data_IF_888718391169
#
_entry.id   IF_888718391169
#
_cell.length_a   1.000
_cell.length_b   1.000
_cell.length_c   1.000
_cell.angle_alpha   90.00
_cell.angle_beta   90.00
_cell.angle_gamma   90.00
#
_symmetry.space_group_name_H-M   'P 1'
#
loop_
_entity.id
_entity.type
_entity.pdbx_description
1 polymer ?
#
# COMPACT_ATOMS: atom_id res chain seq x y z
N UNK A 1 16.31 -2.69 -16.12
CA UNK A 1 15.40 -2.59 -17.26
C UNK A 1 14.55 -1.45 -16.79
N UNK A 2 14.25 -0.68 -18.09
CA UNK A 2 13.77 0.74 -18.36
C UNK A 2 12.28 -0.23 -18.33
N UNK A 3 11.66 0.70 -16.90
CA UNK A 3 10.56 1.09 -16.61
C UNK A 3 9.59 1.46 -17.52
N UNK A 4 8.28 0.76 -17.85
CA UNK A 4 7.32 1.17 -19.05
C UNK A 4 6.26 1.89 -17.72
N UNK A 5 6.14 3.02 -17.63
CA UNK A 5 4.93 3.80 -17.17
C UNK A 5 3.41 3.37 -17.37
N UNK A 6 3.14 3.07 -18.83
CA UNK A 6 2.26 2.95 -19.44
C UNK A 6 1.85 1.59 -19.52
N UNK A 7 2.76 0.41 -19.35
CA UNK A 7 2.22 -0.92 -19.19
C UNK A 7 2.29 -1.11 -17.45
N UNK A 8 2.89 -0.53 -16.66
CA UNK A 8 2.28 -0.67 -15.35
C UNK A 8 0.98 0.33 -14.74
N UNK A 9 0.58 1.18 -15.48
CA UNK A 9 -0.61 1.89 -15.42
C UNK A 9 -1.57 1.12 -16.04
N UNK A 10 -1.27 -0.03 -17.05
CA UNK A 10 -2.43 -0.73 -17.51
C UNK A 10 -2.59 -2.45 -16.37
N UNK A 11 -1.48 -2.53 -15.92
CA UNK A 11 -1.70 -3.67 -15.02
C UNK A 11 -2.18 -3.14 -13.48
N UNK A 12 -2.16 -1.77 -13.06
CA UNK A 12 -2.73 -1.39 -12.14
C UNK A 12 -4.40 -1.18 -12.89
N UNK A 13 -5.08 -0.99 -14.03
CA UNK A 13 -6.23 -1.05 -14.31
C UNK A 13 -6.36 -2.93 -14.64
N UNK A 14 -5.72 -3.07 -14.82
CA UNK A 14 -6.32 -4.60 -15.24
C UNK A 14 -6.43 -5.92 -13.34
N UNK A 15 -5.07 -5.53 -12.62
CA UNK A 15 -4.95 -6.60 -11.34
C UNK A 15 -5.34 -5.45 -10.30
N UNK A 16 -4.89 -4.55 -10.56
CA UNK A 16 -4.90 -3.39 -9.33
C UNK A 16 -3.28 -3.55 -8.58
N UNK A 17 -2.63 -3.89 -8.92
CA UNK A 17 -1.55 -3.79 -8.61
C UNK A 17 -0.14 -3.63 -9.48
N UNK A 18 1.52 -3.46 -8.88
CA UNK A 18 2.12 -3.73 -9.97
C UNK A 18 3.51 -3.74 -9.08
N UNK A 19 4.49 -4.67 -9.61
CA UNK A 19 5.79 -4.49 -8.61
C UNK A 19 6.57 -4.11 -9.61
N UNK A 20 7.27 -2.41 -8.73
CA UNK A 20 8.68 -1.82 -9.48
C UNK A 20 9.86 -2.38 -9.32
N UNK A 21 10.78 -3.21 -9.98
CA UNK A 21 12.33 -3.40 -9.20
C UNK A 21 13.00 -2.82 -8.95
N UNK A 22 13.15 -2.30 -8.15
CA UNK A 22 14.89 -1.79 -7.76
C UNK A 22 14.21 0.06 -8.27
N UNK A 23 13.16 0.42 -8.22
CA UNK A 23 12.65 1.93 -8.88
C UNK A 23 13.07 2.75 -8.13
N UNK A 24 13.42 2.43 -6.58
CA UNK A 24 14.13 3.59 -5.32
C UNK A 24 14.91 2.65 -4.93
N UNK A 25 15.75 2.37 -5.43
CA UNK A 25 17.61 1.38 -5.00
C UNK A 25 18.48 2.39 -4.61
N UNK A 26 18.09 3.65 -5.55
CA UNK A 26 19.35 4.89 -5.12
C UNK A 26 19.14 5.29 -4.13
N UNK A 27 17.75 5.24 -3.53
CA UNK A 27 17.47 5.98 -2.34
C UNK A 27 17.10 5.12 -1.27
N UNK A 28 17.48 3.96 -1.04
CA UNK A 28 17.19 2.96 -0.20
C UNK A 28 17.91 2.98 0.84
N UNK A 29 19.05 3.19 1.32
CA UNK A 29 20.04 3.32 2.37
C UNK A 29 19.50 5.26 3.12
N UNK A 30 18.96 6.07 2.31
CA UNK A 30 18.60 7.12 2.36
C UNK A 30 17.66 6.83 3.95
N UNK A 31 16.18 6.11 2.78
CA UNK A 31 15.48 6.28 3.80
C UNK A 31 15.20 5.39 4.64
N UNK A 32 16.19 4.04 4.68
CA UNK A 32 16.44 3.72 5.87
C UNK A 32 17.13 4.19 7.18
N UNK A 33 17.81 5.20 6.40
CA UNK A 33 18.22 6.21 8.13
C UNK A 33 17.16 7.12 8.44
N UNK A 34 16.25 7.11 7.39
CA UNK A 34 15.49 8.51 7.83
C UNK A 34 14.35 7.69 8.60
N UNK A 35 13.78 6.46 8.70
CA UNK A 35 13.40 5.92 9.01
C UNK A 35 13.48 5.37 10.60
N UNK A 36 14.78 5.08 11.03
CA UNK A 36 15.28 5.16 12.04
C UNK A 36 15.28 6.62 12.52
N UNK A 37 15.10 7.67 12.60
CA UNK A 37 14.67 9.13 12.91
C UNK A 37 13.26 8.95 13.09
N UNK A 38 12.57 8.49 12.70
CA UNK A 38 11.54 8.89 12.58
C UNK A 38 10.23 8.11 13.53
N UNK A 39 11.01 6.63 13.52
CA UNK A 39 10.11 5.32 14.27
C UNK A 39 11.41 5.17 14.97
N UNK A 40 11.07 5.50 16.80
CA UNK A 40 11.54 4.89 17.59
C UNK A 40 11.39 3.79 17.88
N UNK A 41 11.76 2.36 17.39
CA UNK A 41 11.80 1.32 17.97
C UNK A 41 12.84 1.13 19.24
N UNK A 42 12.37 -0.25 19.85
CA UNK A 42 12.85 -0.71 21.25
C UNK A 42 14.31 -1.15 20.76
N UNK A 43 15.44 -1.16 21.71
CA UNK A 43 16.44 -1.12 21.57
C UNK A 43 17.01 -2.44 21.21
N UNK A 44 16.02 -3.82 21.64
CA UNK A 44 15.95 -4.78 20.33
C UNK A 44 15.73 -4.84 19.30
N UNK A 45 15.10 -3.88 18.73
CA UNK A 45 14.05 -3.81 17.27
C UNK A 45 12.56 -4.27 17.28
N UNK A 46 11.68 -4.90 18.70
CA UNK A 46 10.52 -5.17 18.35
C UNK A 46 9.91 -4.71 19.30
N UNK A 47 8.83 -3.89 18.70
CA UNK A 47 7.79 -3.00 18.77
C UNK A 47 6.61 -4.57 19.47
N UNK A 48 6.04 -3.97 20.50
CA UNK A 48 4.86 -5.52 21.30
C UNK A 48 3.68 -5.06 19.61
N UNK A 49 3.74 -3.67 19.70
CA UNK A 49 2.45 -3.32 18.53
C UNK A 49 3.00 -2.49 17.22
N UNK A 50 2.02 -2.17 16.47
CA UNK A 50 2.46 -1.67 14.93
C UNK A 50 2.47 -0.47 15.79
N UNK A 51 3.48 0.34 15.24
CA UNK A 51 3.88 1.71 15.85
C UNK A 51 3.69 2.25 13.78
N UNK A 52 2.86 3.49 14.15
CA UNK A 52 2.60 4.20 12.71
C UNK A 52 2.56 5.77 12.84
N UNK A 53 3.97 6.36 11.93
CA UNK A 53 3.88 7.85 12.14
C UNK A 53 3.15 8.08 10.60
N UNK A 54 1.41 8.86 10.92
CA UNK A 54 1.34 9.23 9.29
C UNK A 54 1.73 10.51 9.06
N UNK A 55 1.46 11.06 8.10
CA UNK A 55 2.24 11.93 7.49
C UNK A 55 4.17 12.31 7.10
N UNK A 56 4.09 11.00 7.27
CA UNK A 56 5.82 10.92 7.26
C UNK A 56 6.82 11.92 6.51
N UNK A 57 6.23 12.36 4.99
CA UNK A 57 6.75 13.43 4.13
C UNK A 57 6.58 14.50 4.73
N UNK A 58 5.90 15.06 5.78
CA UNK A 58 6.53 16.24 6.95
C UNK A 58 7.75 16.25 7.10
N UNK A 59 8.13 14.71 7.63
CA UNK A 59 9.19 14.57 8.85
C UNK A 59 10.31 14.13 8.22
N UNK A 60 10.19 13.57 6.52
CA UNK A 60 10.88 12.90 5.70
C UNK A 60 11.11 12.91 4.25
N UNK A 61 12.00 13.61 4.09
CA UNK A 61 12.44 14.30 2.64
C UNK A 61 12.83 13.24 1.43
N UNK A 62 13.28 12.38 2.18
CA UNK A 62 13.89 11.34 1.73
C UNK A 62 12.88 10.75 0.90
N UNK A 63 11.54 10.90 1.53
CA UNK A 63 10.29 9.82 0.83
C UNK A 63 9.67 10.43 -0.30
N UNK A 64 10.30 12.33 -0.30
CA UNK A 64 9.59 12.77 -1.05
C UNK A 64 11.08 13.07 -2.53
N UNK A 65 11.95 12.53 -1.90
CA UNK A 65 12.84 12.36 -3.70
C UNK A 65 11.97 10.80 -4.41
N UNK A 66 11.65 10.16 -3.65
CA UNK A 66 10.52 9.19 -4.36
C UNK A 66 8.99 9.42 -4.95
N UNK A 67 8.52 10.35 -3.92
CA UNK A 67 7.05 10.80 -4.32
C UNK A 67 6.95 11.77 -5.93
N UNK A 68 7.73 12.64 -5.74
CA UNK A 68 8.07 13.83 -6.46
C UNK A 68 9.15 13.30 -7.47
N UNK A 69 9.36 11.77 -7.83
CA UNK A 69 10.15 11.62 -9.07
C UNK A 69 9.50 11.13 -10.14
N UNK A 70 10.28 11.49 -11.59
CA UNK A 70 9.30 11.58 -12.85
C UNK A 70 9.07 10.44 -12.84
N UNK A 71 9.36 9.07 -12.56
CA UNK A 71 8.35 7.96 -13.00
C UNK A 71 6.98 7.93 -11.99
N UNK A 72 6.99 8.40 -10.76
CA UNK A 72 6.12 8.11 -9.91
C UNK A 72 4.76 9.06 -11.00
N UNK A 73 5.13 10.21 -11.44
CA UNK A 73 4.23 11.28 -11.97
C UNK A 73 4.29 10.45 -13.42
N UNK A 74 4.80 10.17 -14.14
CA UNK A 74 4.65 9.52 -15.18
C UNK A 74 3.64 8.15 -15.14
N UNK A 75 3.33 7.10 -14.20
CA UNK A 75 2.65 6.53 -13.37
C UNK A 75 1.40 7.25 -13.52
N UNK A 76 1.35 8.47 -12.62
CA UNK A 76 0.28 8.40 -12.27
C UNK A 76 -0.65 9.53 -13.27
N UNK A 77 -0.02 9.94 -13.91
CA UNK A 77 -0.14 10.23 -15.66
C UNK A 77 -0.77 9.65 -15.89
N UNK A 78 -0.31 8.37 -16.65
CA UNK A 78 -0.85 7.32 -16.76
C UNK A 78 -1.94 6.73 -16.24
N UNK A 79 -2.26 6.61 -15.30
CA UNK A 79 -3.31 5.94 -14.85
C UNK A 79 -4.16 6.90 -14.65
N UNK A 80 -4.49 7.77 -14.05
CA UNK A 80 -5.22 8.82 -13.78
C UNK A 80 -5.91 9.76 -15.07
N UNK A 81 -4.97 9.88 -16.40
CA UNK A 81 -5.16 10.36 -17.38
C UNK A 81 -5.47 11.88 -17.30
N UNK A 82 -4.49 12.05 -15.73
CA UNK A 82 -4.71 14.05 -15.37
C UNK A 82 -3.29 14.09 -14.87
N UNK A 83 -3.22 15.14 -14.07
CA UNK A 83 -2.47 15.89 -12.84
C UNK A 83 -2.92 15.07 -11.33
N UNK A 84 -1.72 14.63 -10.58
CA UNK A 84 -2.07 14.08 -9.61
C UNK A 84 -1.45 14.91 -7.93
N UNK A 85 -2.11 14.52 -7.07
CA UNK A 85 -1.33 15.22 -5.40
C UNK A 85 -1.17 13.56 -4.78
N UNK A 86 -0.32 14.38 -4.16
CA UNK A 86 0.22 13.33 -3.09
C UNK A 86 -0.42 13.66 -1.93
N UNK A 87 -1.37 12.60 -1.23
CA UNK A 87 -2.13 13.19 -0.18
C UNK A 87 -2.24 12.90 0.90
N UNK A 88 -1.28 11.58 1.20
CA UNK A 88 -1.24 10.72 2.62
C UNK A 88 0.11 10.49 2.28
N UNK A 89 0.76 10.18 3.32
CA UNK A 89 2.05 9.10 3.31
C UNK A 89 2.00 8.70 4.88
N UNK A 90 2.66 7.57 5.15
CA UNK A 90 3.35 6.91 6.51
C UNK A 90 3.91 5.74 6.47
N UNK A 91 4.93 5.66 7.69
CA UNK A 91 6.04 4.99 8.32
C UNK A 91 5.19 4.05 8.95
N UNK A 92 6.12 2.81 8.91
CA UNK A 92 5.31 2.08 9.73
C UNK A 92 5.96 0.81 10.57
N UNK A 93 6.73 0.67 11.54
CA UNK A 93 6.68 -0.94 11.84
C UNK A 93 5.84 -1.52 12.67
N UNK A 94 4.84 -2.45 11.26
CA UNK A 94 4.14 -3.66 11.18
C UNK A 94 4.33 -4.64 11.71
N UNK A 95 3.36 -5.28 13.14
CA UNK A 95 3.80 -6.37 13.76
C UNK A 95 2.99 -7.47 13.54
N UNK A 96 3.73 -8.93 12.97
CA UNK A 96 2.40 -10.14 12.79
C UNK A 96 1.29 -9.95 11.48
N UNK A 97 0.68 -10.41 11.16
CA UNK A 97 -0.78 -10.34 10.14
C UNK A 97 -1.10 -8.98 9.92
N UNK A 98 -1.29 -9.33 8.72
CA UNK A 98 -2.17 -8.10 8.18
C UNK A 98 -3.26 -8.23 7.53
N UNK A 99 -4.23 -8.94 7.62
CA UNK A 99 -5.54 -9.57 7.48
C UNK A 99 -5.89 -9.05 6.12
N UNK A 100 -6.73 -9.56 5.68
CA UNK A 100 -7.79 -9.10 4.19
C UNK A 100 -8.29 -7.58 4.54
N UNK A 101 -8.32 -6.90 3.53
CA UNK A 101 -9.11 -5.95 3.70
C UNK A 101 -8.71 -5.35 2.40
N UNK A 102 -9.14 -4.21 2.21
CA UNK A 102 -9.39 -2.99 1.04
C UNK A 102 -8.94 -1.58 1.95
N UNK A 103 -8.61 -0.75 1.61
CA UNK A 103 -8.72 0.05 1.98
C UNK A 103 -9.39 1.60 2.19
N UNK A 104 -10.64 1.36 1.38
CA UNK A 104 -12.03 1.50 1.93
C UNK A 104 -13.13 1.43 0.79
N UNK A 105 -13.06 0.88 0.18
CA UNK A 105 -13.96 0.38 -1.68
C UNK A 105 -14.52 2.06 -1.97
N UNK A 106 -13.43 2.99 -2.32
CA UNK A 106 -14.10 4.13 -2.66
C UNK A 106 -14.92 4.47 -3.84
N UNK A 107 -15.43 4.82 -4.33
CA UNK A 107 -15.78 5.19 -6.22
C UNK A 107 -14.86 5.74 -6.91
N UNK A 108 -14.12 6.84 -6.12
CA UNK A 108 -12.57 7.53 -6.28
C UNK A 108 -11.62 6.49 -6.38
N UNK A 109 -10.54 5.98 -7.68
CA UNK A 109 -9.06 5.51 -7.47
C UNK A 109 -8.28 6.06 -6.80
N UNK A 110 -7.51 5.37 -5.55
CA UNK A 110 -6.28 5.73 -5.66
C UNK A 110 -5.07 4.95 -5.18
N UNK A 111 -4.01 5.37 -5.66
CA UNK A 111 -2.56 4.59 -5.50
C UNK A 111 -1.52 4.45 -4.47
N UNK A 112 -1.52 3.65 -3.96
CA UNK A 112 -0.60 3.43 -2.83
C UNK A 112 0.19 2.84 -3.13
N UNK A 113 1.99 3.48 -2.81
CA UNK A 113 3.08 2.95 -3.45
C UNK A 113 3.63 2.95 -2.27
N UNK A 114 4.19 1.66 -2.01
CA UNK A 114 4.99 0.52 -0.51
C UNK A 114 6.24 0.42 -0.83
N UNK A 115 6.76 0.62 0.40
CA UNK A 115 8.47 0.36 0.06
C UNK A 115 8.37 0.05 1.11
N UNK A 116 8.92 -1.76 1.27
CA UNK A 116 9.69 -2.19 2.07
C UNK A 116 11.14 -2.07 2.56
N UNK A 117 11.52 -1.73 3.44
CA UNK A 117 13.20 -1.56 3.84
C UNK A 117 13.69 -2.59 4.49
N UNK A 118 13.02 -3.93 4.41
CA UNK A 118 13.56 -4.95 4.60
C UNK A 118 12.93 -6.13 3.15
N UNK A 119 13.55 -7.38 3.10
CA UNK A 119 13.05 -8.24 2.08
C UNK A 119 11.80 -9.18 2.90
N UNK A 120 10.71 -8.74 1.88
CA UNK A 120 9.14 -10.10 2.11
C UNK A 120 9.24 -11.07 1.31
N UNK A 121 8.95 -12.09 2.02
CA UNK A 121 9.09 -12.71 0.77
C UNK A 121 7.32 -13.99 1.40
N UNK A 122 7.45 -14.94 0.65
CA UNK A 122 5.70 -15.42 0.97
C UNK A 122 5.78 -16.01 2.54
N UNK A 123 6.46 -16.14 3.32
CA UNK A 123 6.52 -16.55 5.00
C UNK A 123 7.38 -15.68 5.53
N UNK A 124 7.15 -14.79 5.10
CA UNK A 124 7.48 -13.20 6.25
C UNK A 124 7.32 -11.86 5.48
N UNK A 125 5.70 -12.12 5.53
CA UNK A 125 4.73 -11.06 5.36
C UNK A 125 5.09 -10.19 4.11
N UNK A 126 5.41 -10.88 3.04
CA UNK A 126 5.07 -10.32 1.24
C UNK A 126 3.40 -9.65 1.77
N UNK A 127 3.14 -8.82 0.46
CA UNK A 127 1.65 -8.78 0.53
C UNK A 127 1.10 -9.39 -0.43
N UNK A 128 0.36 -9.56 -0.22
CA UNK A 128 -0.40 -10.65 -1.65
C UNK A 128 -1.84 -9.88 -1.63
N UNK A 129 -1.83 -10.16 -3.21
CA UNK A 129 -3.30 -9.33 -4.03
C UNK A 129 -4.68 -10.45 -4.43
N UNK A 130 -5.63 -10.15 -4.86
CA UNK A 130 -6.48 -11.20 -5.54
C UNK A 130 -6.88 -10.05 -6.53
N UNK A 131 -6.03 -10.56 -7.73
CA UNK A 131 -6.03 -9.44 -8.97
C UNK A 131 -7.58 -9.19 -9.30
N UNK A 132 -7.54 -8.53 -9.60
CA UNK A 132 -8.88 -7.48 -10.21
C UNK A 132 -10.02 -7.23 -9.36
N UNK A 133 -9.97 -7.10 -7.59
CA UNK A 133 -10.83 -6.92 -7.12
C UNK A 133 -11.44 -5.42 -6.58
N UNK A 134 -10.09 -4.26 -6.78
CA UNK A 134 -10.57 -3.33 -6.89
C UNK A 134 -11.68 -2.65 -7.63
N UNK A 135 -11.70 -3.59 -8.67
CA UNK A 135 -13.04 -3.62 -9.85
C UNK A 135 -14.85 -3.73 -9.66
N UNK A 136 -15.08 -2.62 -9.53
CA UNK A 136 -16.62 -2.54 -8.97
C UNK A 136 -17.78 -3.26 -9.89
N UNK A 137 -16.78 -3.55 -11.45
CA UNK A 137 -17.93 -4.11 -12.68
C UNK A 137 -17.56 -5.57 -12.74
N UNK A 138 -17.13 -6.35 -11.32
CA UNK A 138 -16.95 -8.08 -12.24
C UNK A 138 -17.30 -8.56 -10.85
N UNK A 139 -17.65 -8.28 -10.14
CA UNK A 139 -18.72 -8.95 -8.88
C UNK A 139 -17.90 -9.15 -7.21
N UNK A 140 -16.94 -8.72 -7.28
CA UNK A 140 -15.89 -8.45 -6.28
C UNK A 140 -16.40 -7.78 -5.03
N UNK A 141 -17.38 -6.37 -5.63
CA UNK A 141 -17.76 -5.85 -4.48
C UNK A 141 -19.25 -6.78 -3.80
N UNK A 142 -18.88 -6.65 -2.21
CA UNK A 142 -20.10 -7.15 -1.29
C UNK A 142 -19.79 -8.60 -1.00
N UNK A 143 -20.48 -9.95 -1.12
CA UNK A 143 -20.55 -11.07 -0.70
C UNK A 143 -19.01 -11.77 -1.08
N UNK A 144 -18.52 -11.75 -2.25
CA UNK A 144 -17.28 -11.98 -2.23
C UNK A 144 -16.21 -11.92 -1.79
N UNK A 145 -15.99 -10.89 -1.20
CA UNK A 145 -15.53 -9.78 -0.59
C UNK A 145 -15.59 -9.76 1.07
N UNK A 146 -16.50 -10.25 1.46
CA UNK A 146 -17.31 -10.45 2.55
C UNK A 146 -16.61 -12.12 2.96
N UNK A 147 -16.58 -13.10 2.25
CA UNK A 147 -15.86 -14.54 2.33
C UNK A 147 -14.55 -14.23 2.55
N UNK A 148 -13.96 -13.89 1.70
CA UNK A 148 -12.25 -13.47 2.11
C UNK A 148 -12.16 -12.84 3.11
N UNK A 149 -12.67 -12.04 4.05
CA UNK A 149 -12.15 -11.14 4.84
C UNK A 149 -12.87 -12.33 5.96
N UNK A 150 -13.48 -12.99 6.06
CA UNK A 150 -14.06 -14.33 6.65
C UNK A 150 -13.41 -15.18 6.32
N UNK A 151 -12.54 -15.42 6.04
CA UNK A 151 -11.82 -16.61 5.07
C UNK A 151 -11.70 -17.84 6.06
N UNK A 152 -11.75 -17.57 7.86
CA UNK A 152 -11.50 -18.71 8.30
C UNK A 152 -13.05 -19.08 8.75
N UNK A 153 -14.18 -18.67 9.10
CA UNK A 153 -15.47 -18.79 9.19
C UNK A 153 -16.33 -19.46 7.78
N UNK A 154 -16.15 -18.44 6.46
CA UNK A 154 -16.88 -19.06 5.72
C UNK A 154 -16.08 -19.78 4.89
N UNK A 155 -14.97 -20.25 5.06
CA UNK A 155 -13.98 -20.56 3.73
C UNK A 155 -13.32 -21.93 4.45
N UNK A 156 -13.05 -22.05 5.88
CA UNK A 156 -12.25 -23.07 6.64
C UNK A 156 -10.76 -22.57 6.09
N UNK A 157 -10.20 -21.48 5.86
CA UNK A 157 -8.71 -21.33 5.09
C UNK A 157 -8.24 -20.29 6.46
N UNK A 158 -6.97 -20.54 6.60
CA UNK A 158 -6.01 -19.79 7.61
C UNK A 158 -5.93 -18.49 5.84
N UNK A 159 -5.44 -17.12 7.03
CA UNK A 159 -5.65 -15.81 5.84
C UNK A 159 -4.26 -16.33 4.84
N UNK A 160 -3.34 -16.98 5.42
CA UNK A 160 -2.63 -17.31 4.64
C UNK A 160 -2.34 -18.50 3.70
N UNK A 161 -3.55 -19.09 3.08
CA UNK A 161 -4.02 -20.01 2.59
C UNK A 161 -4.99 -19.72 1.36
N UNK A 162 -5.36 -18.25 1.78
CA UNK A 162 -6.71 -18.12 0.71
C UNK A 162 -5.71 -17.64 -0.92
N UNK A 163 -6.03 -17.90 -1.90
CA UNK A 163 -5.63 -18.15 -2.72
C UNK A 163 -5.60 -16.90 -3.89
N UNK A 164 -3.96 -16.24 -3.73
CA UNK A 164 -3.44 -14.74 -4.20
C UNK A 164 -2.25 -15.03 -4.75
N UNK A 165 -2.28 -13.94 -4.98
CA UNK A 165 -0.97 -13.68 -6.04
C UNK A 165 -0.15 -13.18 -5.00
N UNK A 166 0.98 -13.71 -4.95
CA UNK A 166 1.98 -13.26 -3.45
C UNK A 166 3.22 -12.09 -4.21
N UNK A 167 3.97 -11.01 -3.61
CA UNK A 167 4.37 -9.90 -4.28
C UNK A 167 5.31 -9.59 -3.52
N UNK A 168 6.48 -10.32 -3.55
CA UNK A 168 7.93 -10.82 -2.56
C UNK A 168 8.86 -9.36 -2.78
N UNK A 169 9.36 -8.53 -1.82
CA UNK A 169 10.16 -7.82 -2.23
C UNK A 169 11.22 -7.49 -1.55
N UNK A 170 11.72 -6.78 -2.24
CA UNK A 170 13.91 -6.82 -1.72
C UNK A 170 13.40 -5.23 -1.62
N UNK A 171 14.89 -4.53 -0.19
CA UNK A 171 15.15 -2.86 -0.56
C UNK A 171 15.35 -2.38 -1.19
N UNK A 172 14.53 -1.30 -1.63
CA UNK A 172 14.49 -0.50 -2.98
C UNK A 172 13.45 -0.75 -4.21
N UNK A 173 12.45 -2.20 -4.39
CA UNK A 173 11.73 -2.39 -5.14
C UNK A 173 10.83 -1.16 -4.49
N UNK A 174 9.80 -1.12 -5.12
CA UNK A 174 8.11 0.04 -5.20
C UNK A 174 7.16 -1.05 -5.53
N UNK A 175 6.04 -1.21 -4.57
CA UNK A 175 4.90 -2.17 -5.25
C UNK A 175 3.32 -0.86 -5.12
N UNK A 176 2.94 -0.51 -5.94
CA UNK A 176 2.36 0.08 -6.39
C UNK A 176 0.95 -0.22 -6.32
N UNK A 177 -0.52 -0.20 -6.00
CA UNK A 177 -1.66 -0.64 -5.79
C UNK A 177 -2.55 0.49 -6.16
N UNK A 178 -4.39 -0.17 -6.71
CA UNK A 178 -5.29 0.50 -6.02
C UNK A 178 -5.45 0.48 -5.07
N UNK A 179 -5.64 1.13 -4.40
CA UNK A 179 -5.95 0.57 -2.57
C UNK A 179 -7.50 0.11 -2.32
N UNK A 180 -8.49 -0.39 -3.31
CA UNK A 180 -9.52 -0.86 -3.60
C UNK A 180 -9.37 -2.23 -3.75
N UNK A 181 -8.34 -2.86 -4.01
CA UNK A 181 -7.92 -3.97 -4.27
C UNK A 181 -7.62 -4.90 -3.04
N UNK A 182 -8.38 -5.95 -2.94
CA UNK A 182 -8.24 -6.60 -1.68
C UNK A 182 -6.57 -7.36 -1.65
N UNK A 183 -6.79 -7.37 -0.34
CA UNK A 183 -4.67 -7.26 0.42
C UNK A 183 -4.77 -7.51 1.16
N UNK A 184 -3.69 -8.78 1.54
CA UNK A 184 -3.20 -9.30 3.25
C UNK A 184 -1.70 -9.13 2.89
N UNK A 185 -0.86 -9.46 4.45
CA UNK A 185 -0.11 -10.16 4.15
C UNK A 185 0.52 -10.92 6.00
N UNK A 186 1.39 -11.99 5.70
CA UNK A 186 0.86 -13.35 6.59
C UNK A 186 2.50 -13.92 6.97
N UNK A 187 2.30 -14.08 8.36
CA UNK A 187 3.86 -14.85 8.89
C UNK A 187 5.13 -13.53 8.42
N UNK A 188 4.41 -12.20 8.82
CA UNK A 188 5.78 -11.53 9.03
C UNK A 188 6.15 -10.94 10.24
N UNK A 189 7.17 -11.11 10.76
CA UNK A 189 7.44 -10.66 12.02
C UNK A 189 7.41 -9.23 11.94
N UNK A 190 8.52 -8.33 11.76
CA UNK A 190 8.26 -6.89 11.80
C UNK A 190 8.52 -6.48 10.41
N UNK A 191 7.93 -6.07 10.10
CA UNK A 191 8.38 -5.49 8.76
C UNK A 191 7.87 -3.58 8.32
N UNK A 192 9.43 -3.08 7.94
CA UNK A 192 9.63 -1.60 8.40
C UNK A 192 9.21 -1.51 6.82
N UNK A 193 8.02 -0.60 6.71
CA UNK A 193 7.34 0.23 5.42
C UNK A 193 6.90 1.54 5.76
N UNK A 194 7.46 1.99 4.66
CA UNK A 194 6.90 3.28 3.94
C UNK A 194 6.00 3.32 2.88
N UNK A 195 4.86 4.91 3.07
CA UNK A 195 4.15 4.13 2.01
C UNK A 195 3.56 6.23 1.60
N UNK A 196 3.12 5.84 0.48
CA UNK A 196 2.40 6.91 0.20
C UNK A 196 1.59 7.32 -0.69
N UNK A 197 0.06 7.70 -1.00
CA UNK A 197 -0.86 7.75 -1.38
C UNK A 197 -1.14 8.64 -2.65
N UNK A 198 -1.85 8.62 -3.72
CA UNK A 198 -2.11 9.65 -4.58
C UNK A 198 -3.45 9.13 -4.90
N UNK A 199 -3.83 10.56 -5.66
CA UNK A 199 -5.00 10.63 -6.55
C UNK A 199 -5.09 11.53 -7.70
N UNK A 200 -5.84 11.22 -8.37
CA UNK A 200 -5.72 12.42 -9.67
C UNK A 200 -6.90 13.38 -9.09
N UNK A 201 -6.16 14.93 -9.71
CA UNK A 201 -7.16 16.17 -9.30
C UNK A 201 -8.60 16.18 -9.30
N UNK A 202 -9.01 16.03 -8.11
CA UNK A 202 -10.49 15.80 -7.82
C UNK A 202 -11.12 16.97 -9.07
N UNK A 203 -12.06 16.50 -9.98
CA UNK A 203 -12.94 16.84 -10.73
C UNK A 203 -14.61 17.27 -10.08
N UNK A 204 -14.94 15.86 -9.32
CA UNK A 204 -16.71 15.50 -9.44
C UNK A 204 -16.80 15.99 -7.88
N UNK A 205 -17.79 16.40 -7.29
CA UNK A 205 -18.09 16.32 -5.87
C UNK A 205 -17.30 14.77 -5.53
N UNK A 206 -18.08 14.00 -6.28
CA UNK A 206 -17.93 12.40 -5.39
C UNK A 206 -16.12 12.07 -5.00
N UNK A 207 -15.30 12.68 -5.90
CA UNK A 207 -13.63 12.79 -6.04
C UNK A 207 -13.43 13.71 -4.82
N UNK A 208 -13.86 14.89 -5.09
CA UNK A 208 -13.34 15.64 -3.64
C UNK A 208 -14.15 15.21 -2.16
N UNK A 209 -15.27 14.80 -2.12
CA UNK A 209 -15.90 14.14 -1.28
C UNK A 209 -15.08 12.37 -1.01
N UNK A 210 -14.86 12.00 -1.75
CA UNK A 210 -13.96 10.30 -1.33
C UNK A 210 -12.50 11.12 -0.68
N UNK A 211 -11.80 11.91 -1.49
CA UNK A 211 -10.52 12.30 -1.07
C UNK A 211 -10.11 12.90 0.08
N UNK A 212 -11.40 13.80 0.81
CA UNK A 212 -11.80 14.23 1.90
C UNK A 212 -11.97 12.85 2.96
N UNK A 213 -12.37 11.94 2.46
CA UNK A 213 -12.87 10.84 3.33
C UNK A 213 -11.42 10.19 3.59
N UNK A 214 -11.15 9.71 2.58
CA UNK A 214 -9.64 9.17 2.78
C UNK A 214 -8.75 9.75 3.40
N UNK A 215 -8.34 10.92 3.30
CA UNK A 215 -7.55 11.91 4.11
C UNK A 215 -7.93 11.40 5.40
N UNK A 216 -9.45 11.95 6.08
CA UNK A 216 -9.74 11.40 7.41
C UNK A 216 -9.27 10.23 7.98
N UNK A 217 -9.71 9.20 7.49
CA UNK A 217 -9.94 8.07 7.55
C UNK A 217 -8.47 7.56 7.97
N UNK A 218 -7.54 8.32 7.54
CA UNK A 218 -5.84 7.84 7.72
C UNK A 218 -6.06 7.88 9.66
N UNK A 219 -6.91 9.29 9.86
CA UNK A 219 -6.30 9.43 11.43
C UNK A 219 -6.88 8.89 12.31
N UNK A 220 -8.15 8.66 11.77
CA UNK A 220 -9.34 7.96 13.31
C UNK A 220 -8.77 6.32 12.70
N UNK A 221 -7.99 6.09 12.02
CA UNK A 221 -7.85 4.42 12.00
C UNK A 221 -7.01 4.09 12.67
N UNK A 222 -5.79 5.12 13.07
CA UNK A 222 -4.97 4.99 14.09
C UNK A 222 -5.13 4.64 15.53
N UNK A 223 -6.62 4.75 15.87
CA UNK A 223 -7.13 4.39 17.26
C UNK A 223 -8.11 3.15 17.38
N UNK A 224 -8.01 2.48 16.80
CA UNK A 224 -9.01 1.20 16.57
C UNK A 224 -7.67 0.04 17.10
N UNK A 225 -7.87 -0.11 18.45
CA UNK A 225 -7.58 -1.85 18.84
C UNK A 225 -8.56 -2.44 18.09
N UNK A 226 -7.28 -3.38 16.99
CA UNK A 226 -8.57 -5.15 17.19
C UNK A 226 -8.27 -5.55 17.90
N UNK A 227 -9.59 -5.97 18.64
CA UNK A 227 -9.85 -7.07 19.64
C UNK A 227 -10.85 -7.77 19.23
#
# INVERSE_FOLDING_TARGET
MSLDEAEVAQQLRVFGFARLRGAAADTVEELQRAFGRLIDLPADGTPNERVTRFDALNEMPELGLISGSAWVGAICGAFFERNHQVITSDANALVGDSYWHSDGFYTTPFLRFVLYLDATAHDTGALRFLPGSHRADNGWLGEPTQHVIRHGEDLGLTGGDVPAVVVESEPGDVIVFDTNVLHSAWHGDIRRQLAFNCVGDPVTETEQRDTRRYFLNRYVSGSVSIG
#
